data_IF_958447205891
#
_entry.id   IF_958447205891
#
_cell.length_a   1.000
_cell.length_b   1.000
_cell.length_c   1.000
_cell.angle_alpha   90.00
_cell.angle_beta   90.00
_cell.angle_gamma   90.00
#
_symmetry.space_group_name_H-M   'P 1'
#
loop_
_entity.id
_entity.type
_entity.pdbx_description
1 polymer ?
#
# COMPACT_ATOMS: atom_id res chain seq x y z
N UNK A 1 -1.88 19.83 -68.44
CA UNK A 1 -2.03 20.09 -67.13
C UNK A 1 -1.42 19.51 -65.93
N UNK A 2 -0.05 20.10 -65.35
CA UNK A 2 0.90 19.00 -64.23
C UNK A 2 0.20 19.67 -63.11
N UNK A 3 0.11 18.60 -62.60
CA UNK A 3 -0.59 19.08 -60.57
C UNK A 3 0.67 18.81 -60.07
N UNK A 4 0.68 19.13 -59.42
CA UNK A 4 2.51 19.83 -58.44
C UNK A 4 1.07 19.50 -56.81
N UNK A 5 2.19 18.35 -56.43
CA UNK A 5 1.61 17.84 -54.83
C UNK A 5 2.27 18.49 -54.18
N UNK A 6 1.77 19.69 -53.20
CA UNK A 6 2.69 19.99 -52.00
C UNK A 6 2.25 19.14 -50.78
N UNK A 7 3.47 18.39 -50.48
CA UNK A 7 3.69 17.95 -49.20
C UNK A 7 3.84 19.02 -48.06
N UNK A 8 2.75 18.47 -47.40
CA UNK A 8 2.43 19.35 -45.44
C UNK A 8 2.91 18.28 -44.80
N UNK A 9 3.90 18.82 -44.54
CA UNK A 9 4.73 18.18 -43.22
C UNK A 9 4.38 18.66 -41.85
N UNK A 10 3.34 18.13 -41.54
CA UNK A 10 2.45 18.28 -40.12
C UNK A 10 4.06 18.12 -38.77
N UNK A 11 4.30 18.46 -38.00
CA UNK A 11 5.65 17.70 -37.06
C UNK A 11 4.41 17.75 -35.87
N UNK A 12 4.29 16.59 -35.15
CA UNK A 12 4.03 16.41 -34.11
C UNK A 12 4.66 16.53 -32.73
N UNK A 13 5.05 17.60 -32.04
CA UNK A 13 5.49 18.07 -30.85
C UNK A 13 4.97 16.72 -29.60
N UNK A 14 5.68 15.39 -29.67
CA UNK A 14 4.87 14.45 -28.67
C UNK A 14 5.67 15.00 -27.57
N UNK A 15 5.18 15.89 -26.35
CA UNK A 15 5.74 15.99 -24.88
C UNK A 15 5.74 14.65 -24.41
N UNK A 16 6.80 13.90 -24.61
CA UNK A 16 7.24 13.12 -23.21
C UNK A 16 7.08 13.32 -21.65
N UNK A 17 6.05 13.46 -20.74
CA UNK A 17 6.28 13.45 -19.78
C UNK A 17 7.01 12.58 -19.32
N UNK A 18 8.20 12.30 -18.82
CA UNK A 18 8.71 11.03 -17.86
C UNK A 18 7.87 11.11 -16.22
N UNK A 19 7.33 10.18 -16.00
CA UNK A 19 6.50 10.15 -14.61
C UNK A 19 8.32 9.44 -13.90
N UNK A 20 8.11 10.15 -12.79
CA UNK A 20 9.48 9.84 -11.76
C UNK A 20 9.14 8.83 -10.88
N UNK A 21 9.87 8.05 -11.48
CA UNK A 21 9.74 6.80 -10.61
C UNK A 21 10.33 6.76 -9.08
N UNK A 22 9.15 6.48 -8.05
CA UNK A 22 10.30 6.68 -7.09
C UNK A 22 10.80 4.90 -6.63
N UNK A 23 12.14 5.76 -6.10
CA UNK A 23 12.91 4.32 -6.04
C UNK A 23 12.38 4.32 -4.23
N UNK A 24 13.30 3.18 -3.99
CA UNK A 24 12.74 2.44 -2.88
C UNK A 24 13.98 2.24 -2.17
N UNK A 25 13.42 3.05 -0.48
CA UNK A 25 15.08 3.60 -0.04
C UNK A 25 14.94 2.05 1.02
N UNK A 26 17.16 2.08 1.03
CA UNK A 26 17.09 0.58 1.73
C UNK A 26 16.75 0.76 3.29
N UNK A 27 16.00 2.04 3.86
CA UNK A 27 15.57 1.36 5.22
C UNK A 27 13.86 0.58 5.07
N UNK A 28 13.23 1.28 3.93
CA UNK A 28 12.18 0.47 3.26
C UNK A 28 12.60 -1.02 3.30
N UNK A 29 13.27 -1.52 2.49
CA UNK A 29 13.82 -2.66 1.94
C UNK A 29 14.10 -3.62 3.36
N UNK A 30 15.49 -3.14 4.41
CA UNK A 30 15.55 -3.54 5.55
C UNK A 30 13.86 -3.99 6.32
N UNK A 31 13.37 -3.38 6.61
CA UNK A 31 12.05 -3.03 7.11
C UNK A 31 11.23 -4.83 6.77
N UNK A 32 11.22 -4.19 5.56
CA UNK A 32 10.63 -5.52 4.55
C UNK A 32 10.69 -6.58 4.88
N UNK A 33 12.44 -6.75 4.78
CA UNK A 33 13.64 -8.32 4.96
C UNK A 33 13.16 -8.36 6.35
N UNK A 34 13.25 -7.48 7.26
CA UNK A 34 13.26 -8.20 8.49
C UNK A 34 11.78 -8.70 8.81
N UNK A 35 10.61 -8.55 8.21
CA UNK A 35 9.56 -9.13 8.02
C UNK A 35 9.47 -10.25 7.66
N UNK A 36 10.15 -10.75 6.73
CA UNK A 36 10.43 -12.39 5.78
C UNK A 36 10.33 -11.82 4.28
N UNK A 37 9.75 -11.07 3.70
CA UNK A 37 9.26 -10.48 2.37
C UNK A 37 10.46 -11.58 1.22
N UNK A 38 11.52 -11.84 1.92
CA UNK A 38 12.00 -12.59 0.99
C UNK A 38 11.94 -14.19 0.58
N UNK A 39 11.32 -14.50 1.80
CA UNK A 39 10.23 -15.83 2.08
C UNK A 39 8.85 -16.33 1.48
N UNK A 40 8.65 -14.81 1.26
CA UNK A 40 6.60 -14.70 0.97
C UNK A 40 6.42 -15.56 -0.07
N UNK A 41 7.38 -15.65 -1.40
CA UNK A 41 6.95 -16.55 -2.17
C UNK A 41 6.73 -17.97 -2.13
N UNK A 42 7.48 -18.61 -1.49
CA UNK A 42 6.77 -19.97 -0.60
C UNK A 42 5.37 -20.27 -0.09
N UNK A 43 4.95 -19.07 0.32
CA UNK A 43 3.46 -18.72 0.87
C UNK A 43 2.46 -19.64 -0.22
N UNK A 44 1.72 -20.86 0.01
CA UNK A 44 0.45 -21.41 -0.49
C UNK A 44 -0.90 -20.16 -0.39
N UNK A 45 -0.76 -20.45 1.22
CA UNK A 45 -2.31 -19.91 1.38
C UNK A 45 -1.61 -18.93 2.69
N UNK A 46 -2.28 -17.94 3.03
CA UNK A 46 -2.42 -16.92 4.28
C UNK A 46 -4.00 -17.10 4.60
N UNK A 47 -4.33 -17.48 6.04
CA UNK A 47 -5.47 -17.37 6.65
C UNK A 47 -5.77 -16.59 8.07
N UNK A 48 -6.44 -15.67 7.84
CA UNK A 48 -6.16 -14.19 9.13
C UNK A 48 -7.89 -14.17 9.36
N UNK A 49 -8.19 -13.26 10.79
CA UNK A 49 -9.18 -12.44 10.94
C UNK A 49 -8.71 -11.13 11.27
N UNK A 50 -9.36 -10.55 10.21
CA UNK A 50 -8.72 -9.17 10.85
C UNK A 50 -10.12 -8.60 12.00
N UNK A 51 -9.69 -7.65 13.01
CA UNK A 51 -10.82 -7.43 13.81
C UNK A 51 -10.53 -5.71 14.43
N UNK A 52 -11.43 -4.96 14.17
CA UNK A 52 -11.63 -3.54 14.73
C UNK A 52 -12.59 -3.22 15.69
N UNK A 53 -12.24 -2.14 16.69
CA UNK A 53 -13.30 -1.77 17.37
C UNK A 53 -13.13 -0.48 16.80
N UNK A 54 -14.40 -0.23 16.37
CA UNK A 54 -15.35 1.60 15.69
C UNK A 54 -16.38 1.62 16.27
N UNK A 55 -16.81 2.60 16.83
CA UNK A 55 -17.61 3.61 17.10
C UNK A 55 -18.46 2.56 18.10
N UNK A 56 -18.08 1.96 19.13
CA UNK A 56 -18.71 1.14 19.67
C UNK A 56 -19.46 -0.56 19.35
N UNK A 57 -18.72 -0.34 18.04
CA UNK A 57 -18.91 -1.96 17.07
C UNK A 57 -18.02 -2.77 17.26
N UNK A 58 -17.65 -4.01 17.39
CA UNK A 58 -17.05 -5.07 17.06
C UNK A 58 -16.72 -5.30 15.34
N UNK A 59 -16.41 -5.04 14.42
CA UNK A 59 -16.21 -5.65 13.19
C UNK A 59 -15.13 -6.89 13.28
N UNK A 60 -15.76 -8.13 12.81
CA UNK A 60 -14.80 -9.04 12.58
C UNK A 60 -14.94 -9.62 10.77
N UNK A 61 -13.42 -9.74 10.27
CA UNK A 61 -13.82 -10.04 9.10
C UNK A 61 -12.71 -11.28 9.10
N UNK A 62 -12.86 -12.62 8.24
CA UNK A 62 -12.22 -13.59 8.34
C UNK A 62 -12.07 -13.94 6.56
N UNK A 63 -10.46 -13.93 6.39
CA UNK A 63 -10.41 -14.72 4.95
C UNK A 63 -9.25 -15.47 5.22
N UNK A 64 -9.48 -15.98 3.93
CA UNK A 64 -8.45 -16.98 2.92
C UNK A 64 -8.06 -16.41 1.71
N UNK A 65 -6.93 -16.38 2.02
CA UNK A 65 -5.48 -16.14 0.55
C UNK A 65 -5.18 -16.71 0.13
N UNK A 66 -4.65 -17.52 -1.27
CA UNK A 66 -3.95 -18.15 -2.39
C UNK A 66 -3.06 -16.95 -2.83
N UNK A 67 -1.86 -16.56 -2.47
CA UNK A 67 -1.39 -15.29 -3.15
C UNK A 67 -0.70 -15.98 -4.38
N UNK A 68 -0.32 -17.35 -4.66
CA UNK A 68 0.14 -17.25 -6.11
C UNK A 68 -1.36 -17.67 -7.36
N UNK A 69 -2.36 -17.97 -6.73
CA UNK A 69 -3.37 -17.66 -7.76
C UNK A 69 -4.29 -16.37 -7.77
N UNK A 70 -3.98 -15.44 -6.61
CA UNK A 70 -4.91 -14.70 -6.65
C UNK A 70 -6.70 -14.63 -5.92
N UNK A 71 -6.85 -16.22 -5.54
CA UNK A 71 -8.01 -16.43 -5.12
C UNK A 71 -8.08 -15.85 -3.51
N UNK A 72 -9.10 -15.45 -3.50
CA UNK A 72 -9.77 -15.27 -2.01
C UNK A 72 -11.17 -15.45 -1.67
N UNK A 73 -10.99 -16.31 -0.60
CA UNK A 73 -12.16 -16.44 0.32
C UNK A 73 -12.74 -15.57 1.46
N UNK A 74 -13.61 -14.87 1.27
CA UNK A 74 -14.67 -14.34 2.26
C UNK A 74 -15.38 -15.16 2.83
N UNK A 75 -14.75 -15.65 4.57
CA UNK A 75 -15.33 -16.69 4.88
C UNK A 75 -16.86 -16.34 5.58
N UNK A 76 -16.80 -15.10 5.98
CA UNK A 76 -17.80 -14.36 6.72
C UNK A 76 -19.38 -14.67 5.64
N UNK A 77 -19.20 -14.26 4.15
CA UNK A 77 -20.17 -14.05 2.98
C UNK A 77 -19.92 -15.55 2.44
N UNK A 78 -19.29 -16.50 2.33
CA UNK A 78 -18.61 -17.61 1.57
C UNK A 78 -18.57 -17.09 0.31
N UNK A 79 -18.11 -15.94 0.41
CA UNK A 79 -17.82 -15.44 -1.29
C UNK A 79 -16.52 -16.23 -1.90
N UNK A 80 -16.33 -16.33 -2.54
CA UNK A 80 -14.91 -17.02 -3.56
C UNK A 80 -15.13 -16.35 -4.77
N UNK A 81 -13.60 -15.69 -4.95
CA UNK A 81 -12.99 -14.99 -6.29
C UNK A 81 -11.75 -14.96 -6.75
N UNK A 82 -11.18 -14.75 -7.76
CA UNK A 82 -10.00 -14.08 -8.17
C UNK A 82 -9.99 -12.74 -8.46
N UNK A 83 -8.70 -12.08 -7.61
CA UNK A 83 -8.64 -10.65 -7.66
C UNK A 83 -8.85 -10.32 -9.35
N UNK A 84 -8.31 -11.03 -10.09
CA UNK A 84 -7.83 -10.31 -11.70
C UNK A 84 -9.38 -10.55 -11.98
N UNK A 85 -9.82 -10.98 -12.05
CA UNK A 85 -11.33 -11.31 -12.46
C UNK A 85 -12.48 -10.80 -11.24
N UNK A 86 -12.49 -9.22 -10.56
CA UNK A 86 -13.23 -9.20 -10.05
C UNK A 86 -14.87 -8.52 -10.53
N UNK A 87 -15.93 -9.42 -10.57
CA UNK A 87 -17.26 -8.84 -10.80
C UNK A 87 -18.05 -7.19 -10.35
N UNK A 88 -18.55 -6.51 -10.82
CA UNK A 88 -19.10 -5.45 -10.03
C UNK A 88 -19.73 -5.98 -8.40
N UNK A 89 -20.24 -6.96 -8.47
CA UNK A 89 -21.07 -7.61 -6.99
C UNK A 89 -19.78 -7.84 -6.09
N UNK A 90 -18.47 -7.47 -6.51
CA UNK A 90 -17.90 -8.26 -5.58
C UNK A 90 -16.51 -7.43 -5.24
N UNK A 91 -16.75 -6.23 -5.79
CA UNK A 91 -15.90 -4.87 -5.61
C UNK A 91 -15.70 -4.26 -3.95
N UNK A 92 -16.60 -4.44 -3.76
CA UNK A 92 -17.06 -3.59 -2.48
C UNK A 92 -16.16 -4.77 -1.22
N UNK A 93 -16.56 -6.21 -1.55
CA UNK A 93 -15.82 -7.23 -1.63
C UNK A 93 -14.37 -7.07 -1.11
N UNK A 94 -13.90 -7.16 -2.33
CA UNK A 94 -12.19 -7.05 -2.45
C UNK A 94 -11.90 -5.74 -2.28
N UNK A 95 -12.48 -4.65 -2.26
CA UNK A 95 -12.19 -3.46 -1.02
C UNK A 95 -11.84 -3.54 0.56
N UNK A 96 -12.46 -4.24 0.82
CA UNK A 96 -12.62 -4.68 2.18
C UNK A 96 -11.31 -5.70 2.68
N UNK A 97 -10.96 -6.36 1.74
CA UNK A 97 -9.82 -7.63 1.68
C UNK A 97 -8.64 -7.10 1.25
N UNK A 98 -8.74 -5.78 0.37
CA UNK A 98 -7.56 -5.47 0.51
C UNK A 98 -6.65 -4.20 1.87
N UNK A 99 -7.94 -4.00 2.06
CA UNK A 99 -7.68 -3.10 3.15
C UNK A 99 -7.69 -3.82 4.45
N UNK A 100 -7.93 -4.94 4.54
CA UNK A 100 -7.48 -5.63 5.96
C UNK A 100 -6.47 -6.77 5.64
N UNK A 101 -5.74 -7.14 4.45
CA UNK A 101 -4.26 -7.58 3.72
C UNK A 101 -3.61 -6.20 4.01
N UNK A 102 -3.69 -5.10 3.86
CA UNK A 102 -2.83 -4.11 4.17
C UNK A 102 -2.47 -4.04 5.67
N UNK A 103 -3.30 -3.93 6.51
CA UNK A 103 -3.05 -4.01 8.11
C UNK A 103 -2.18 -5.36 8.12
N UNK A 104 -2.36 -6.58 7.83
CA UNK A 104 -1.46 -7.91 7.91
C UNK A 104 -0.33 -7.56 7.15
N UNK A 105 -0.11 -6.57 5.85
CA UNK A 105 1.47 -7.14 5.41
C UNK A 105 1.47 -6.19 4.62
N UNK A 106 1.80 -4.65 5.71
CA UNK A 106 2.29 -3.43 5.19
C UNK A 106 3.80 -3.30 5.26
N UNK A 107 4.26 -3.76 6.13
CA UNK A 107 5.57 -4.08 5.47
C UNK A 107 6.35 -4.17 3.94
N UNK A 108 5.66 -5.14 3.91
CA UNK A 108 5.90 -5.79 2.05
C UNK A 108 5.21 -5.06 1.46
N UNK A 109 4.32 -3.69 1.58
CA UNK A 109 3.86 -3.37 0.85
C UNK A 109 4.48 -1.61 0.33
N UNK A 110 5.29 -1.93 1.24
CA UNK A 110 6.99 -1.06 1.31
C UNK A 110 7.43 -1.38 -0.02
N UNK A 111 7.50 -2.44 -0.55
CA UNK A 111 7.96 -2.57 -1.68
C UNK A 111 7.37 -3.19 -3.17
N UNK A 112 5.85 -4.02 -2.59
CA UNK A 112 4.76 -4.49 -3.90
C UNK A 112 4.20 -3.95 -4.03
N UNK A 113 4.10 -2.32 -3.53
CA UNK A 113 3.49 -0.87 -4.06
C UNK A 113 4.15 -0.43 -5.19
N UNK A 114 3.64 0.19 -6.20
CA UNK A 114 3.89 1.08 -7.01
C UNK A 114 3.85 2.68 -6.84
N UNK A 115 3.78 3.67 -7.25
CA UNK A 115 3.83 5.25 -6.92
C UNK A 115 3.61 5.52 -5.40
N UNK A 116 4.70 4.94 -4.71
CA UNK A 116 4.99 5.51 -3.31
C UNK A 116 6.09 6.67 -3.36
N UNK A 117 5.78 7.40 -2.72
CA UNK A 117 7.19 8.34 -1.83
C UNK A 117 7.16 8.32 -0.62
N UNK A 118 8.92 7.84 -0.52
CA UNK A 118 9.82 7.64 0.51
C UNK A 118 9.95 9.22 1.06
N UNK A 119 9.53 9.52 2.51
CA UNK A 119 10.41 10.34 3.56
C UNK A 119 11.22 9.95 4.48
N UNK A 120 12.65 9.97 4.21
CA UNK A 120 12.92 9.97 5.54
C UNK A 120 13.61 10.72 6.74
N UNK A 121 13.82 10.60 7.76
CA UNK A 121 13.91 11.62 8.58
C UNK A 121 15.49 11.77 9.06
N UNK A 122 15.76 13.09 8.92
CA UNK A 122 17.42 13.15 8.53
C UNK A 122 17.90 12.68 10.11
N UNK A 123 16.66 13.25 11.72
CA UNK A 123 17.52 12.25 12.95
C UNK A 123 16.13 11.83 13.22
N UNK A 124 16.65 11.02 14.12
CA UNK A 124 15.91 10.47 15.08
C UNK A 124 14.50 11.46 15.80
N UNK A 125 13.38 10.71 16.00
CA UNK A 125 12.08 11.48 16.37
C UNK A 125 11.32 10.73 17.36
N UNK A 126 10.78 11.66 18.10
CA UNK A 126 9.99 10.80 19.10
C UNK A 126 8.99 10.13 18.47
N UNK A 127 8.63 8.95 19.35
CA UNK A 127 7.47 8.14 19.07
C UNK A 127 6.08 8.89 19.46
N UNK A 128 5.13 9.01 18.88
CA UNK A 128 3.62 9.17 19.06
C UNK A 128 3.09 9.02 19.82
N UNK A 129 3.18 7.43 20.63
CA UNK A 129 2.50 6.85 21.84
C UNK A 129 3.63 7.01 22.45
N UNK A 130 4.41 6.23 22.87
CA UNK A 130 5.70 5.98 23.94
C UNK A 130 6.73 7.23 24.26
N UNK A 131 6.59 7.77 23.32
CA UNK A 131 7.75 9.19 23.60
C UNK A 131 9.27 8.42 22.97
N UNK A 132 9.69 7.57 22.39
CA UNK A 132 10.56 6.44 22.44
C UNK A 132 11.75 7.73 20.95
N UNK A 133 12.59 7.80 21.37
CA UNK A 133 14.01 8.14 20.00
C UNK A 133 13.79 6.89 19.23
N UNK A 134 13.42 6.99 17.78
CA UNK A 134 13.23 6.34 16.67
C UNK A 134 13.50 6.64 15.42
N UNK A 135 13.89 6.03 14.50
CA UNK A 135 14.21 6.40 13.02
C UNK A 135 12.48 6.55 12.79
N UNK A 136 12.32 7.33 11.92
CA UNK A 136 11.06 7.38 11.11
C UNK A 136 11.65 7.46 9.54
N UNK A 137 10.35 6.67 8.92
CA UNK A 137 10.07 6.42 7.41
C UNK A 137 8.22 7.03 7.40
N UNK A 138 8.64 8.10 6.21
CA UNK A 138 7.34 8.31 5.73
C UNK A 138 6.64 8.14 4.50
N UNK A 139 5.63 7.10 4.34
CA UNK A 139 5.22 6.48 3.07
C UNK A 139 3.57 7.00 2.74
N UNK A 140 4.05 7.54 1.40
CA UNK A 140 3.08 8.23 0.61
C UNK A 140 2.75 8.12 -0.61
N UNK A 141 1.29 7.52 -0.76
CA UNK A 141 0.76 6.74 -1.55
C UNK A 141 0.24 7.97 -2.46
N UNK A 142 0.63 8.46 -3.91
CA UNK A 142 0.86 9.99 -4.48
C UNK A 142 -0.39 9.20 -6.01
N UNK A 143 -1.01 8.08 -5.99
CA UNK A 143 -1.43 8.12 -7.14
C UNK A 143 -3.59 7.79 -6.22
N UNK A 144 -3.68 8.83 -7.53
CA UNK A 144 -5.18 9.01 -7.07
C UNK A 144 -6.17 7.64 -7.05
N UNK A 145 -5.52 6.55 -8.04
CA UNK A 145 -6.35 5.70 -8.50
C UNK A 145 -6.17 4.46 -7.23
N UNK A 146 -7.12 3.62 -6.98
CA UNK A 146 -7.11 2.43 -6.48
C UNK A 146 -7.73 2.66 -4.98
N UNK A 147 -7.52 1.70 -4.23
CA UNK A 147 -7.98 1.89 -2.92
C UNK A 147 -7.69 2.64 -1.90
N UNK A 148 -6.19 3.55 -1.62
CA UNK A 148 -5.46 3.64 -0.68
C UNK A 148 -4.97 5.60 -1.11
N UNK A 149 -5.90 6.29 -1.95
CA UNK A 149 -5.35 7.42 -2.95
C UNK A 149 -4.63 8.02 -1.86
N UNK A 150 -3.72 8.87 -1.62
CA UNK A 150 -3.01 9.93 -0.48
C UNK A 150 -3.04 9.54 0.71
N UNK A 151 -3.28 8.41 1.16
CA UNK A 151 -2.51 7.85 1.99
C UNK A 151 -1.49 8.34 2.52
N UNK A 152 -1.10 8.22 3.84
CA UNK A 152 0.03 8.40 4.86
C UNK A 152 0.52 7.41 5.63
N UNK A 153 1.28 6.73 5.32
CA UNK A 153 1.76 6.07 7.01
C UNK A 153 3.38 6.53 7.77
N UNK A 154 3.49 6.91 8.89
CA UNK A 154 4.35 7.68 9.42
C UNK A 154 4.70 6.31 10.20
N UNK A 155 6.27 5.78 9.70
CA UNK A 155 6.82 4.33 10.66
C UNK A 155 8.01 4.76 11.59
N UNK A 156 7.52 4.58 12.70
CA UNK A 156 9.15 4.79 14.02
C UNK A 156 9.48 3.45 13.95
N UNK A 157 10.44 3.29 14.01
CA UNK A 157 11.25 1.60 13.69
C UNK A 157 12.81 2.06 14.82
N UNK A 158 13.58 0.98 15.10
CA UNK A 158 14.37 0.79 15.70
C UNK A 158 15.49 0.96 14.61
N UNK A 159 16.87 0.53 15.72
CA UNK A 159 17.73 0.39 15.20
C UNK A 159 18.33 -1.11 14.46
N UNK A 160 17.36 -2.00 14.46
CA UNK A 160 17.09 -3.47 13.69
C UNK A 160 16.02 -3.18 12.93
N UNK A 161 15.52 -2.03 12.73
CA UNK A 161 14.07 -1.98 11.60
C UNK A 161 12.96 -2.38 12.11
N UNK A 162 12.41 -3.02 13.21
CA UNK A 162 11.40 -3.00 13.59
C UNK A 162 10.86 -2.19 14.62
N UNK A 163 9.63 -2.05 13.34
CA UNK A 163 8.47 -0.92 13.77
C UNK A 163 7.80 -1.14 15.27
N UNK A 164 7.96 0.03 15.92
CA UNK A 164 7.90 0.32 17.21
C UNK A 164 6.35 0.58 17.32
N UNK A 165 5.86 1.95 16.53
CA UNK A 165 4.81 2.46 16.33
C UNK A 165 5.02 2.92 15.16
N UNK A 166 3.76 2.94 14.29
CA UNK A 166 2.59 3.77 13.32
C UNK A 166 1.86 4.82 13.21
N UNK A 167 1.78 5.50 12.74
CA UNK A 167 1.04 6.52 12.23
C UNK A 167 0.22 6.31 10.73
N UNK A 168 -1.21 6.28 10.97
CA UNK A 168 -2.27 6.18 9.76
C UNK A 168 -2.60 7.87 9.06
N UNK A 169 -2.59 8.24 8.17
CA UNK A 169 -3.87 9.32 7.67
C UNK A 169 -4.42 9.28 6.81
N UNK A 170 -5.52 9.13 6.80
CA UNK A 170 -6.19 8.70 5.43
C UNK A 170 -6.24 9.58 4.64
N UNK A 171 -6.27 9.65 3.48
CA UNK A 171 -6.08 10.82 2.57
C UNK A 171 -5.12 11.99 2.57
N UNK A 172 -4.04 12.17 3.66
CA UNK A 172 -3.13 12.72 4.15
C UNK A 172 -3.93 13.76 4.84
N UNK A 173 -4.89 13.81 5.84
CA UNK A 173 -5.83 14.44 6.77
C UNK A 173 -4.75 14.58 8.07
N UNK A 174 -4.40 15.25 8.48
CA UNK A 174 -3.99 15.93 9.55
C UNK A 174 -5.00 15.16 10.81
N UNK A 175 -6.24 15.82 10.59
CA UNK A 175 -7.39 15.75 11.43
C UNK A 175 -7.98 13.86 12.01
N UNK A 176 -7.65 13.14 11.07
CA UNK A 176 -7.59 11.65 10.69
C UNK A 176 -6.74 10.82 11.68
N UNK A 177 -5.52 11.28 11.83
CA UNK A 177 -4.52 10.85 12.15
C UNK A 177 -4.75 10.05 13.49
N UNK A 178 -4.29 8.70 12.83
CA UNK A 178 -4.45 7.26 14.04
C UNK A 178 -3.41 7.09 14.29
N UNK A 179 -2.32 6.91 15.56
CA UNK A 179 -1.35 6.50 16.65
C UNK A 179 -2.12 5.10 16.65
N UNK A 180 -0.94 3.70 16.10
CA UNK A 180 -0.93 2.45 17.12
C UNK A 180 0.51 1.76 17.15
N UNK A 181 0.42 0.67 18.05
CA UNK A 181 1.83 0.27 18.62
C UNK A 181 1.42 -1.20 17.54
#
# INVERSE_FOLDING_TARGET
MKIRYILMLITTWILFTTAESYSVPQSAKNIADVYGIGEFKKVVKVSYTFNVHINGKDIQRKWIWYPKTGHVVFVNDNAKYRRSSITDELKNTDHKFINDNYWLLFPFHLIWDDDVEFIESTSKQSSPINKESLNKLTVKYVNDAGYTPNDIYELYYDDDYIIKEWVFRPGGSAENRRAMT
#
